data_IF_988451185114
#
_entry.id   IF_988451185114
#
_cell.length_a   1.000
_cell.length_b   1.000
_cell.length_c   1.000
_cell.angle_alpha   90.00
_cell.angle_beta   90.00
_cell.angle_gamma   90.00
#
_symmetry.space_group_name_H-M   'P 1'
#
loop_
_entity.id
_entity.type
_entity.pdbx_description
1 polymer ?
#
# COMPACT_ATOMS: atom_id res chain seq x y z
N UNK A 1 -6.23 -0.97 26.68
CA UNK A 1 -7.23 -1.99 25.23
C UNK A 1 -8.07 -1.11 24.96
N UNK A 2 -8.58 0.24 24.65
CA UNK A 2 -8.96 1.07 24.31
C UNK A 2 -8.09 1.33 23.12
N UNK A 3 -6.46 1.97 23.12
CA UNK A 3 -6.00 2.63 21.84
C UNK A 3 -5.72 1.60 20.97
N UNK A 4 -6.02 0.25 21.52
CA UNK A 4 -5.70 -1.07 19.96
C UNK A 4 -7.10 -0.96 19.79
N UNK A 5 -7.96 -1.14 19.96
CA UNK A 5 -9.47 -0.90 19.60
C UNK A 5 -9.64 0.43 18.15
N UNK A 6 -9.18 1.47 18.98
CA UNK A 6 -9.53 2.65 18.05
C UNK A 6 -8.49 2.68 17.03
N UNK A 7 -6.91 2.03 16.83
CA UNK A 7 -5.79 1.88 15.89
C UNK A 7 -6.48 0.68 14.90
N UNK A 8 -7.43 -0.03 15.46
CA UNK A 8 -7.96 -1.36 15.00
C UNK A 8 -9.28 -0.50 13.86
N UNK A 9 -9.92 -0.26 14.20
CA UNK A 9 -11.08 0.84 13.46
C UNK A 9 -10.67 1.93 12.84
N UNK A 10 -9.49 2.25 13.29
CA UNK A 10 -8.69 3.47 11.99
C UNK A 10 -8.14 2.71 11.20
N UNK A 11 -7.34 1.58 11.02
CA UNK A 11 -6.79 0.82 10.09
C UNK A 11 -7.59 0.09 9.06
N UNK A 12 -8.67 -0.35 9.71
CA UNK A 12 -10.01 -0.58 8.99
C UNK A 12 -10.78 0.57 7.92
N UNK A 13 -10.94 1.74 8.59
CA UNK A 13 -11.31 2.61 7.82
C UNK A 13 -10.55 3.05 6.80
N UNK A 14 -9.37 2.94 6.81
CA UNK A 14 -7.99 3.34 6.05
C UNK A 14 -8.41 2.73 5.23
N UNK A 15 -8.46 1.49 5.36
CA UNK A 15 -8.14 0.60 3.75
C UNK A 15 -10.14 0.57 3.18
N UNK A 16 -10.83 0.87 4.34
CA UNK A 16 -12.34 0.70 3.32
C UNK A 16 -12.42 1.99 2.50
N UNK A 17 -11.34 3.32 2.94
CA UNK A 17 -11.44 4.31 2.34
C UNK A 17 -10.36 4.56 1.09
N UNK A 18 -9.58 3.76 1.53
CA UNK A 18 -8.15 4.12 0.43
C UNK A 18 -8.12 3.13 -0.69
N UNK A 19 -9.04 1.60 -0.29
CA UNK A 19 -9.50 0.68 -1.55
C UNK A 19 -9.31 1.18 -2.69
N UNK A 20 -10.75 1.86 -2.75
CA UNK A 20 -11.25 2.31 -4.51
C UNK A 20 -9.89 3.10 -4.97
N UNK A 21 -9.19 3.87 -4.59
CA UNK A 21 -7.97 4.57 -5.04
C UNK A 21 -6.46 3.35 -5.60
N UNK A 22 -6.78 2.58 -4.50
CA UNK A 22 -5.51 1.55 -4.98
C UNK A 22 -6.01 0.61 -6.33
N UNK A 23 -7.72 -0.22 -6.66
CA UNK A 23 -7.78 -0.79 -7.48
C UNK A 23 -7.72 0.48 -8.75
N UNK A 24 -8.03 1.86 -8.63
CA UNK A 24 -7.74 2.73 -10.01
C UNK A 24 -6.13 2.61 -10.43
N UNK A 25 -5.06 2.79 -9.11
CA UNK A 25 -4.16 3.00 -9.60
C UNK A 25 -3.12 1.88 -9.93
N UNK A 26 -3.62 0.63 -9.46
CA UNK A 26 -3.28 -0.69 -10.30
C UNK A 26 -3.83 -1.10 -11.90
N UNK A 27 -5.10 -0.28 -12.13
CA UNK A 27 -5.30 -0.39 -13.25
C UNK A 27 -4.73 -0.05 -14.26
N UNK A 28 -4.93 1.67 -13.61
CA UNK A 28 -3.96 2.79 -14.24
C UNK A 28 -1.96 1.90 -14.75
N UNK A 29 -1.86 1.45 -13.68
CA UNK A 29 -0.11 0.80 -14.04
C UNK A 29 -0.42 -0.19 -15.19
N UNK A 30 -1.18 -1.09 -14.97
CA UNK A 30 -1.24 -2.14 -15.95
C UNK A 30 -2.47 -1.82 -17.44
N UNK A 31 -3.48 -1.11 -17.10
CA UNK A 31 -3.59 -0.96 -18.60
C UNK A 31 -3.47 0.72 -18.96
N UNK A 32 -3.02 0.25 -20.59
CA UNK A 32 -2.77 2.14 -21.12
C UNK A 32 -3.96 2.91 -21.37
N UNK A 33 -4.69 3.34 -20.50
CA UNK A 33 -6.03 4.20 -19.96
C UNK A 33 -5.98 5.10 -19.25
N UNK A 34 -6.52 6.58 -19.51
CA UNK A 34 -6.97 7.52 -19.00
C UNK A 34 -7.09 7.42 -17.41
N UNK A 35 -6.98 8.40 -16.21
CA UNK A 35 -8.13 7.93 -14.88
C UNK A 35 -9.18 8.29 -15.23
N UNK A 36 -9.82 8.78 -15.84
CA UNK A 36 -11.37 8.87 -16.42
C UNK A 36 -12.46 7.45 -17.04
N UNK A 37 -11.31 7.38 -18.39
CA UNK A 37 -11.41 6.12 -18.64
C UNK A 37 -11.32 4.70 -17.89
N UNK A 38 -10.59 4.81 -17.19
CA UNK A 38 -10.32 3.62 -15.96
C UNK A 38 -11.18 3.95 -15.17
N UNK A 39 -11.86 5.03 -14.93
CA UNK A 39 -13.33 5.22 -13.29
C UNK A 39 -14.48 4.50 -14.17
N UNK A 40 -14.95 4.93 -15.41
CA UNK A 40 -15.77 4.56 -16.06
C UNK A 40 -16.03 3.34 -16.91
N UNK A 41 -14.47 2.68 -17.12
CA UNK A 41 -14.58 1.12 -17.28
C UNK A 41 -14.80 0.41 -16.06
N UNK A 42 -14.17 0.00 -14.83
CA UNK A 42 -14.61 0.01 -13.54
C UNK A 42 -16.21 -0.19 -13.70
N UNK A 43 -16.67 1.50 -13.18
CA UNK A 43 -17.94 1.80 -13.05
C UNK A 43 -19.08 0.69 -14.09
N UNK A 44 -18.42 1.06 -15.19
CA UNK A 44 -19.59 -0.11 -16.39
C UNK A 44 -19.43 -1.48 -16.64
N UNK A 45 -18.62 -2.21 -16.54
CA UNK A 45 -18.02 -3.66 -16.76
C UNK A 45 -18.31 -3.98 -15.52
N UNK A 46 -18.29 -2.92 -14.37
CA UNK A 46 -17.92 -4.39 -12.87
C UNK A 46 -18.72 -3.70 -11.66
N UNK A 47 -19.60 -2.38 -11.71
CA UNK A 47 -20.26 -1.34 -11.28
C UNK A 47 -19.23 -1.52 -9.68
N UNK A 48 -19.86 -1.18 -8.93
CA UNK A 48 -19.60 -0.18 -7.53
C UNK A 48 -18.64 -1.37 -6.84
N UNK A 49 -18.82 -2.55 -6.93
CA UNK A 49 -18.05 -4.04 -6.26
C UNK A 49 -16.48 -4.13 -7.05
N UNK A 50 -16.55 -3.02 -8.25
CA UNK A 50 -15.22 -3.42 -9.28
C UNK A 50 -14.14 -2.70 -8.37
N UNK A 51 -14.92 -1.08 -7.39
CA UNK A 51 -13.81 -0.62 -6.70
C UNK A 51 -13.16 -1.15 -5.38
N UNK A 52 -14.34 -2.41 -5.27
CA UNK A 52 -13.55 -3.07 -3.82
C UNK A 52 -13.28 -4.31 -3.85
N UNK A 53 -12.68 -5.01 -5.51
CA UNK A 53 -12.01 -5.73 -5.78
C UNK A 53 -10.98 -6.21 -5.30
N UNK A 54 -10.69 -7.13 -4.42
CA UNK A 54 -9.88 -7.79 -3.44
C UNK A 54 -9.13 -6.87 -2.85
N UNK A 55 -10.06 -6.77 -2.20
CA UNK A 55 -10.46 -5.65 -0.70
C UNK A 55 -10.19 -6.77 0.77
N UNK A 56 -10.43 -7.87 0.72
CA UNK A 56 -9.97 -8.86 1.87
C UNK A 56 -8.72 -8.85 1.77
N UNK A 57 -7.58 -9.08 1.37
CA UNK A 57 -6.59 -9.63 1.85
C UNK A 57 -5.75 -8.14 2.71
N UNK A 58 -5.51 -7.09 2.09
CA UNK A 58 -5.32 -6.07 2.47
C UNK A 58 -6.05 -5.83 3.83
N UNK A 59 -7.87 -5.97 4.14
CA UNK A 59 -7.92 -5.84 5.22
C UNK A 59 -7.72 -5.83 6.29
N UNK A 60 -7.54 -7.89 6.57
CA UNK A 60 -7.22 -8.41 7.98
C UNK A 60 -5.77 -7.77 8.26
N UNK A 61 -4.86 -8.34 7.05
CA UNK A 61 -3.39 -8.12 7.30
C UNK A 61 -3.04 -6.83 7.01
N UNK A 62 -3.40 -5.70 7.09
CA UNK A 62 -2.62 -4.45 6.82
C UNK A 62 -2.71 -4.14 8.39
N UNK A 63 -3.83 -4.64 9.21
CA UNK A 63 -3.89 -3.94 10.57
C UNK A 63 -2.84 -4.74 11.46
N UNK A 64 -2.45 -5.68 11.10
CA UNK A 64 -1.19 -7.02 11.75
C UNK A 64 0.13 -6.61 11.25
N UNK A 65 -0.22 -6.05 9.83
CA UNK A 65 1.34 -5.87 9.20
C UNK A 65 1.63 -4.50 10.40
N UNK A 66 0.58 -3.27 10.10
CA UNK A 66 0.99 -2.19 11.25
C UNK A 66 1.81 -2.34 12.05
N UNK A 67 0.92 -3.32 13.29
CA UNK A 67 1.28 -3.36 15.06
C UNK A 67 2.47 -3.69 14.73
N UNK A 68 2.56 -4.69 13.79
CA UNK A 68 4.67 -5.18 13.79
C UNK A 68 5.36 -4.35 13.30
N UNK A 69 5.06 -3.33 12.49
CA UNK A 69 5.79 -2.57 11.78
C UNK A 69 6.61 -1.39 13.11
N UNK A 70 5.39 -1.15 13.36
CA UNK A 70 5.08 0.09 14.85
C UNK A 70 6.24 -0.60 15.90
N UNK A 71 5.65 -2.05 15.91
CA UNK A 71 6.75 -2.62 17.39
C UNK A 71 8.32 -3.31 17.11
N UNK A 72 8.55 -3.08 15.92
CA UNK A 72 10.05 -3.52 15.14
C UNK A 72 10.17 -1.97 15.27
N UNK A 73 9.57 -1.03 14.59
CA UNK A 73 10.12 0.51 15.09
C UNK A 73 10.45 0.90 15.81
N UNK A 74 9.96 1.09 16.73
CA UNK A 74 10.01 1.04 18.45
C UNK A 74 11.61 0.35 19.01
N UNK A 75 11.07 -1.10 19.05
CA UNK A 75 12.47 -1.88 19.58
C UNK A 75 14.06 -1.40 18.66
N UNK A 76 14.31 -1.11 17.37
CA UNK A 76 15.31 -0.71 16.46
C UNK A 76 15.43 1.00 16.79
N UNK A 77 14.46 1.81 17.24
CA UNK A 77 14.71 3.42 17.30
C UNK A 77 15.01 2.99 18.94
N UNK A 78 14.75 2.39 19.55
CA UNK A 78 16.34 2.17 20.90
C UNK A 78 17.49 1.75 20.44
N UNK A 79 18.02 1.18 19.62
CA UNK A 79 19.02 0.53 19.68
C UNK A 79 19.80 1.33 18.83
N UNK A 80 19.67 1.90 17.93
CA UNK A 80 20.38 2.26 16.60
C UNK A 80 19.70 4.36 17.05
N UNK A 81 18.97 5.00 17.80
CA UNK A 81 18.36 6.11 17.81
C UNK A 81 17.88 7.22 17.04
N UNK A 82 17.92 6.26 15.54
CA UNK A 82 17.64 6.92 14.18
C UNK A 82 16.09 6.63 13.66
N UNK A 83 15.09 7.05 12.96
CA UNK A 83 13.83 7.32 12.58
C UNK A 83 14.51 6.34 11.25
N UNK A 84 15.35 6.72 10.62
CA UNK A 84 15.73 6.14 9.22
C UNK A 84 15.88 4.94 9.33
N UNK A 85 16.96 4.83 10.04
CA UNK A 85 17.55 3.28 9.99
C UNK A 85 16.29 1.67 10.60
N UNK A 86 15.73 2.74 11.94
CA UNK A 86 15.06 1.94 12.46
C UNK A 86 13.67 1.35 11.51
N UNK A 87 12.97 2.12 10.55
CA UNK A 87 12.52 2.39 9.43
C UNK A 87 12.48 1.53 8.27
N UNK A 88 13.94 0.97 7.89
CA UNK A 88 14.53 0.80 6.71
C UNK A 88 14.56 -0.63 7.21
N UNK A 89 14.93 -1.40 8.60
CA UNK A 89 15.44 -2.40 9.36
C UNK A 89 14.00 -3.03 8.97
N UNK A 90 13.10 -2.41 9.80
CA UNK A 90 11.94 -2.76 10.17
C UNK A 90 10.60 -3.21 8.85
N UNK A 91 10.74 -2.59 7.66
CA UNK A 91 10.30 -2.57 6.40
C UNK A 91 10.88 -3.91 5.67
N UNK A 92 12.47 -4.14 5.56
CA UNK A 92 13.29 -5.20 5.22
C UNK A 92 12.48 -6.60 5.80
N UNK A 93 12.56 -6.15 7.48
CA UNK A 93 12.01 -7.78 7.93
C UNK A 93 10.68 -7.88 7.45
N UNK A 94 9.91 -7.72 7.48
CA UNK A 94 8.14 -7.54 6.98
C UNK A 94 7.80 -7.87 5.76
N UNK A 95 9.00 -7.54 4.96
CA UNK A 95 8.73 -7.38 3.17
C UNK A 95 8.10 -8.75 2.57
N UNK A 96 9.09 -10.12 3.49
CA UNK A 96 8.39 -11.12 2.78
C UNK A 96 6.36 -11.48 3.22
N UNK A 97 6.35 -11.17 4.38
CA UNK A 97 5.32 -11.06 5.30
C UNK A 97 4.26 -9.96 3.94
N UNK A 98 4.79 -8.91 3.64
CA UNK A 98 3.47 -8.50 2.86
C UNK A 98 3.77 -8.76 2.00
N UNK A 99 4.64 -9.12 0.73
CA UNK A 99 4.52 -9.45 -0.40
C UNK A 99 3.85 -10.62 -0.44
N UNK A 100 2.85 -11.69 -0.23
CA UNK A 100 2.38 -12.73 -0.34
C UNK A 100 0.66 -12.08 -0.90
N UNK A 101 -0.05 -11.06 -0.02
CA UNK A 101 -1.11 -10.53 0.27
C UNK A 101 -1.12 -9.28 -0.69
N UNK A 102 -0.25 -8.75 -1.45
CA UNK A 102 0.24 -7.91 -1.96
C UNK A 102 0.07 -8.48 -3.71
N UNK A 103 0.50 -9.71 -4.01
CA UNK A 103 0.34 -10.63 -5.06
C UNK A 103 -0.31 -10.71 -5.39
N UNK A 104 -1.34 -11.40 -4.07
CA UNK A 104 -2.76 -11.80 -4.29
C UNK A 104 -4.02 -10.89 -4.82
N UNK A 105 -3.66 -9.75 -4.31
CA UNK A 105 -4.19 -8.36 -4.63
C UNK A 105 -3.85 -7.70 -6.26
N UNK A 106 -2.94 -8.01 -6.52
CA UNK A 106 -2.70 -7.77 -7.68
C UNK A 106 -3.30 -8.26 -8.83
N UNK A 107 -3.25 -9.51 -8.81
CA UNK A 107 -3.57 -10.49 -9.58
C UNK A 107 -5.52 -10.44 -9.60
N UNK A 108 -6.07 -10.56 -8.81
CA UNK A 108 -7.58 -10.71 -8.30
C UNK A 108 -7.87 -9.01 -9.36
N UNK A 109 -6.55 -8.08 -8.94
CA UNK A 109 -7.30 -6.41 -9.95
C UNK A 109 -7.32 -6.64 -11.02
N UNK A 110 -5.85 -7.73 -11.94
CA UNK A 110 -5.65 -7.46 -12.63
C UNK A 110 -7.05 -7.67 -13.62
N UNK A 111 -7.60 -8.75 -13.31
CA UNK A 111 -9.00 -10.04 -13.75
C UNK A 111 -10.08 -8.84 -14.00
N UNK A 112 -10.40 -8.43 -15.56
CA UNK A 112 -11.51 -7.50 -15.55
C UNK A 112 -12.99 -8.25 -16.00
N UNK A 113 -13.27 -9.20 -16.67
CA UNK A 113 -13.65 -10.36 -16.68
C UNK A 113 -14.75 -10.88 -15.80
N UNK A 114 -13.97 -11.40 -14.47
CA UNK A 114 -14.34 -12.20 -13.25
C UNK A 114 -13.68 -11.66 -12.07
N UNK A 115 -15.34 -11.77 -11.08
CA UNK A 115 -14.69 -11.48 -9.48
C UNK A 115 -14.21 -12.68 -9.00
N UNK A 116 -12.61 -13.23 -9.57
CA UNK A 116 -11.67 -14.31 -8.65
C UNK A 116 -11.56 -14.19 -7.17
N UNK A 117 -12.02 -14.84 -6.78
CA UNK A 117 -12.12 -15.46 -5.14
C UNK A 117 -10.73 -15.23 -4.68
N UNK A 118 -10.36 -15.03 -3.61
CA UNK A 118 -8.52 -14.94 -2.50
C UNK A 118 -8.62 -16.66 -2.19
N UNK A 119 -9.50 -17.16 -1.99
CA UNK A 119 -9.34 -17.88 -2.01
C UNK A 119 -8.74 -19.53 -2.97
N UNK A 120 -9.15 -18.78 -4.63
CA UNK A 120 -8.58 -19.36 -5.46
C UNK A 120 -7.30 -18.91 -6.11
N UNK A 121 -6.89 -17.67 -5.52
CA UNK A 121 -5.31 -17.34 -5.76
C UNK A 121 -4.43 -18.42 -4.48
N UNK A 122 -5.32 -18.38 -3.46
CA UNK A 122 -4.41 -19.35 -2.35
C UNK A 122 -4.10 -20.85 -2.95
N UNK A 123 -5.11 -21.20 -3.36
CA UNK A 123 -5.26 -22.50 -4.29
C UNK A 123 -3.99 -22.58 -5.51
N UNK A 124 -4.06 -21.87 -6.22
CA UNK A 124 -3.20 -21.73 -6.98
C UNK A 124 -1.66 -21.67 -6.90
N UNK A 125 -1.35 -20.64 -5.60
CA UNK A 125 -0.07 -20.62 -5.22
C UNK A 125 0.39 -22.43 -4.06
N UNK A 126 -0.60 -22.92 -3.49
CA UNK A 126 -0.74 -24.40 -3.33
C UNK A 126 0.00 -25.24 -3.91
N UNK A 127 -1.25 -25.16 -5.27
CA UNK A 127 -0.85 -26.10 -6.53
C UNK A 127 0.80 -25.65 -7.65
N UNK A 128 1.30 -24.65 -6.92
CA UNK A 128 2.63 -24.74 -7.65
C UNK A 128 2.73 -23.29 -8.84
N UNK A 129 1.47 -23.25 -9.03
CA UNK A 129 0.83 -22.52 -10.24
C UNK A 129 1.38 -20.82 -10.12
N UNK A 130 1.43 -20.57 -9.01
CA UNK A 130 1.81 -19.00 -8.46
C UNK A 130 2.91 -18.99 -7.58
N UNK A 131 4.04 -18.74 -8.01
CA UNK A 131 5.19 -18.77 -6.78
C UNK A 131 5.11 -17.32 -6.01
N UNK A 132 4.60 -17.82 -4.93
CA UNK A 132 4.46 -16.66 -3.93
C UNK A 132 5.20 -15.41 -3.71
N UNK A 133 6.67 -15.39 -3.72
CA UNK A 133 7.41 -14.80 -3.39
C UNK A 133 7.67 -14.22 -4.85
N UNK A 134 6.97 -14.15 -6.07
CA UNK A 134 7.11 -13.37 -7.03
C UNK A 134 6.67 -12.01 -6.68
N UNK A 135 8.02 -11.07 -7.27
CA UNK A 135 8.23 -10.10 -7.07
C UNK A 135 8.78 -9.24 -5.40
N UNK A 136 8.55 -10.43 -4.99
CA UNK A 136 9.59 -9.94 -3.63
C UNK A 136 10.69 -8.83 -3.22
N UNK A 137 11.52 -8.96 -4.54
CA UNK A 137 13.33 -8.50 -4.56
C UNK A 137 12.52 -7.01 -4.70
N UNK A 138 11.46 -6.40 -5.52
CA UNK A 138 10.73 -5.20 -5.67
C UNK A 138 9.92 -4.65 -4.38
N UNK A 139 9.57 -5.46 -4.07
CA UNK A 139 8.56 -5.32 -2.24
C UNK A 139 9.32 -5.05 -1.46
N UNK A 140 10.71 -5.77 -1.16
CA UNK A 140 11.72 -5.49 -0.34
C UNK A 140 12.31 -4.05 -0.60
N UNK A 141 12.88 -3.46 -1.67
CA UNK A 141 13.45 -2.47 -2.11
C UNK A 141 12.24 -1.56 -1.24
N UNK A 142 11.25 -1.48 -1.96
CA UNK A 142 10.00 -0.45 -1.75
C UNK A 142 9.74 -0.05 -0.74
N UNK A 143 9.39 -1.53 0.31
CA UNK A 143 8.78 -1.39 1.78
C UNK A 143 10.28 -0.32 2.64
N UNK A 144 11.61 -1.03 2.40
CA UNK A 144 12.57 -0.69 3.32
C UNK A 144 12.51 0.63 3.30
N UNK A 145 12.70 1.04 1.51
CA UNK A 145 12.81 2.72 1.70
C UNK A 145 11.46 3.92 2.05
N UNK A 146 10.30 2.91 1.94
CA UNK A 146 8.85 3.21 2.35
C UNK A 146 8.76 3.72 3.60
N UNK A 147 9.59 2.83 4.95
CA UNK A 147 9.28 2.80 5.75
C UNK A 147 10.28 3.58 6.63
N UNK A 148 11.44 3.63 5.86
CA UNK A 148 12.58 4.32 6.18
C UNK A 148 12.04 5.86 6.02
N UNK A 149 12.12 6.29 5.11
CA UNK A 149 11.79 7.19 4.35
C UNK A 149 10.18 7.94 5.13
N UNK A 150 9.11 6.99 5.60
CA UNK A 150 8.25 7.49 6.05
C UNK A 150 7.99 7.86 8.09
N UNK A 151 8.96 7.03 8.10
CA UNK A 151 9.19 7.53 9.75
C UNK A 151 10.26 8.37 9.77
N UNK A 152 11.21 8.41 8.92
CA UNK A 152 12.55 9.47 9.13
C UNK A 152 11.36 11.01 8.86
N UNK A 153 11.04 10.86 7.65
CA UNK A 153 9.94 12.48 7.85
C UNK A 153 9.18 12.90 8.52
N UNK A 154 8.26 12.02 8.78
CA UNK A 154 7.35 12.08 10.21
C UNK A 154 7.85 12.62 11.47
N UNK A 155 8.87 11.72 11.74
CA UNK A 155 8.97 12.45 13.18
C UNK A 155 10.22 14.09 13.12
N UNK A 156 10.63 14.03 11.73
CA UNK A 156 11.72 15.46 11.57
C UNK A 156 10.47 16.57 11.49
N UNK A 157 9.49 16.28 10.53
CA UNK A 157 8.20 17.49 10.80
C UNK A 157 7.38 17.38 12.29
N UNK A 158 7.60 16.13 12.81
CA UNK A 158 7.38 16.17 14.40
C UNK A 158 7.94 17.75 15.10
N UNK A 159 9.71 17.07 15.31
CA UNK A 159 9.81 18.61 15.50
C UNK A 159 9.85 19.84 15.27
N UNK A 160 9.03 19.70 13.71
CA UNK A 160 9.70 20.82 13.79
C UNK A 160 7.82 21.82 13.75
N UNK A 161 7.02 20.83 13.63
CA UNK A 161 5.73 21.40 13.46
C UNK A 161 4.68 20.40 14.41
N UNK A 162 3.86 20.66 15.42
CA UNK A 162 2.67 20.10 16.38
C UNK A 162 2.06 20.11 15.41
N UNK A 163 1.31 19.65 14.44
CA UNK A 163 0.50 19.19 13.87
C UNK A 163 0.59 17.54 13.02
N UNK A 164 0.40 16.95 14.31
CA UNK A 164 0.71 15.07 13.30
C UNK A 164 -0.44 15.17 12.02
N UNK A 165 -1.73 15.54 11.85
CA UNK A 165 -2.32 15.69 10.15
C UNK A 165 -1.31 16.45 9.10
N UNK A 166 -0.87 16.66 9.46
CA UNK A 166 -0.16 17.68 8.70
C UNK A 166 1.22 16.80 7.97
N UNK A 167 1.57 16.36 9.19
CA UNK A 167 2.92 15.84 9.64
C UNK A 167 2.38 14.55 8.50
N UNK A 168 1.73 13.58 8.94
CA UNK A 168 1.66 12.34 8.33
C UNK A 168 1.30 12.49 6.82
N UNK A 169 0.43 13.88 6.65
CA UNK A 169 0.33 14.07 4.91
C UNK A 169 1.22 14.12 4.40
N UNK A 170 2.15 15.60 4.74
CA UNK A 170 3.39 15.57 4.25
C UNK A 170 4.53 13.98 4.08
N UNK A 171 4.50 13.70 5.23
CA UNK A 171 5.36 12.56 5.02
C UNK A 171 5.19 11.56 3.90
N UNK A 172 3.78 11.40 3.95
CA UNK A 172 3.23 10.10 3.40
C UNK A 172 3.32 10.61 1.60
N UNK A 173 2.96 11.94 1.28
CA UNK A 173 3.86 12.32 0.32
C UNK A 173 5.22 12.05 -0.52
N UNK A 174 5.98 12.60 0.59
CA UNK A 174 7.30 12.36 0.58
C UNK A 174 8.30 11.01 -0.17
N UNK A 175 7.33 9.42 1.05
CA UNK A 175 7.45 8.65 0.69
C UNK A 175 6.92 7.99 -0.67
N UNK A 176 5.57 8.28 -1.24
CA UNK A 176 4.92 8.04 -1.99
C UNK A 176 6.04 8.55 -3.48
N UNK A 177 6.43 9.68 -3.10
CA UNK A 177 7.26 10.43 -4.51
C UNK A 177 8.47 9.79 -4.69
N UNK A 178 9.53 9.20 -3.36
CA UNK A 178 10.63 8.78 -3.61
C UNK A 178 9.84 7.27 -3.56
N UNK A 179 9.17 6.61 -3.68
CA UNK A 179 8.93 4.92 -3.53
C UNK A 179 8.02 4.55 -4.96
N UNK A 180 7.49 5.62 -5.52
CA UNK A 180 6.32 5.08 -6.60
C UNK A 180 7.16 4.31 -7.78
N UNK A 181 8.37 4.61 -8.48
CA UNK A 181 9.16 3.96 -9.43
C UNK A 181 9.20 2.50 -9.03
N UNK A 182 9.62 2.48 -7.63
CA UNK A 182 10.10 0.84 -7.46
C UNK A 182 8.13 0.29 -7.31
N UNK A 183 7.38 0.82 -6.73
CA UNK A 183 6.07 0.35 -6.76
C UNK A 183 5.69 0.13 -7.94
N UNK A 184 5.97 1.12 -9.29
CA UNK A 184 5.69 0.43 -10.56
C UNK A 184 6.20 -0.54 -10.69
N UNK A 185 7.33 -1.07 -10.31
CA UNK A 185 8.11 -1.98 -11.15
C UNK A 185 7.62 -3.38 -10.02
N UNK A 186 7.03 -3.22 -8.88
CA UNK A 186 7.11 -4.20 -8.01
C UNK A 186 5.44 -4.88 -8.50
N UNK A 187 4.28 -3.85 -8.53
CA UNK A 187 3.14 -3.73 -9.36
C UNK A 187 3.04 -4.79 -10.30
N UNK A 188 3.98 -4.02 -11.48
CA UNK A 188 3.60 -4.83 -13.15
C UNK A 188 4.55 -6.55 -12.25
N UNK A 189 5.35 -6.61 -11.84
CA UNK A 189 5.76 -7.95 -11.45
C UNK A 189 5.15 -8.82 -11.25
N UNK A 190 4.03 -8.74 -10.29
CA UNK A 190 3.02 -8.99 -9.21
C UNK A 190 2.06 -9.53 -10.29
N UNK A 191 1.64 -8.45 -11.16
CA UNK A 191 0.84 -8.53 -12.59
C UNK A 191 0.78 -9.73 -13.01
N UNK A 192 2.27 -9.37 -13.37
CA UNK A 192 2.07 -10.10 -15.04
C UNK A 192 3.86 -11.22 -14.33
N UNK A 193 3.46 -11.81 -13.60
CA UNK A 193 4.75 -13.21 -12.97
C UNK A 193 5.49 -13.21 -14.09
N UNK A 194 5.35 -13.63 -15.10
CA UNK A 194 6.09 -14.04 -16.60
C UNK A 194 7.05 -13.27 -17.05
N UNK A 195 6.74 -11.75 -16.55
CA UNK A 195 7.47 -10.91 -17.23
C UNK A 195 8.79 -10.94 -16.14
N UNK A 196 9.91 -11.02 -16.83
CA UNK A 196 11.40 -10.55 -16.06
C UNK A 196 11.87 -8.95 -16.02
N UNK A 197 12.27 -9.15 -14.73
CA UNK A 197 13.01 -7.80 -13.99
C UNK A 197 13.18 -6.63 -15.28
N UNK A 198 14.15 -7.12 -15.93
CA UNK A 198 15.15 -6.65 -17.06
C UNK A 198 14.08 -6.12 -18.32
N UNK A 199 12.92 -6.65 -18.30
CA UNK A 199 11.81 -5.89 -20.17
C UNK A 199 11.20 -5.22 -18.99
N UNK A 200 10.81 -5.27 -18.05
CA UNK A 200 9.88 -4.61 -17.19
C UNK A 200 10.66 -2.88 -17.29
N UNK A 201 11.94 -2.75 -16.96
CA UNK A 201 12.53 -1.83 -16.96
C UNK A 201 12.94 -1.50 -18.28
N UNK A 202 13.50 -2.18 -19.12
CA UNK A 202 13.54 -1.55 -20.62
C UNK A 202 12.51 -1.12 -21.31
N UNK A 203 11.03 -1.55 -21.35
CA UNK A 203 10.09 -1.16 -21.81
C UNK A 203 9.66 0.13 -21.07
N UNK A 204 10.49 0.91 -20.47
CA UNK A 204 10.08 1.95 -19.07
C UNK A 204 10.05 3.19 -19.28
N UNK A 205 8.81 4.08 -19.91
CA UNK A 205 9.06 5.10 -20.21
C UNK A 205 8.91 6.17 -18.53
N UNK A 206 9.26 7.27 -18.42
CA UNK A 206 9.18 8.19 -17.39
C UNK A 206 7.74 8.59 -17.09
N UNK A 207 7.05 8.49 -18.29
CA UNK A 207 5.81 8.88 -18.26
C UNK A 207 4.88 7.63 -17.57
N UNK A 208 5.44 6.67 -18.12
CA UNK A 208 4.52 5.37 -17.69
C UNK A 208 4.67 5.06 -15.92
N UNK A 209 5.79 5.83 -16.07
CA UNK A 209 6.25 5.54 -14.06
C UNK A 209 5.73 6.14 -13.31
N UNK A 210 5.30 7.53 -13.62
CA UNK A 210 4.57 8.40 -12.74
C UNK A 210 3.00 8.68 -12.91
N UNK A 211 2.70 7.35 -13.64
CA UNK A 211 0.78 7.23 -13.54
C UNK A 211 0.85 6.74 -12.93
N UNK A 212 -0.41 7.16 -12.18
CA UNK A 212 -1.31 7.06 -11.43
C UNK A 212 -0.95 7.86 -10.18
N UNK A 213 0.37 8.21 -10.00
CA UNK A 213 0.93 9.00 -8.83
C UNK A 213 0.21 9.91 -8.32
N UNK A 214 -0.57 10.58 -9.68
CA UNK A 214 -1.53 11.74 -8.83
C UNK A 214 -2.95 11.19 -7.65
N UNK A 215 -3.36 9.85 -8.21
CA UNK A 215 -4.35 9.58 -7.60
C UNK A 215 -4.15 8.73 -5.99
N UNK A 216 -2.26 8.69 -6.32
CA UNK A 216 -1.98 7.62 -5.01
C UNK A 216 -2.06 8.91 -3.95
N UNK A 217 -1.22 9.91 -4.37
CA UNK A 217 -0.94 11.47 -3.49
C UNK A 217 -2.66 11.88 -3.08
N UNK A 218 -3.45 11.88 -3.88
CA UNK A 218 -5.04 12.07 -3.41
C UNK A 218 -5.41 11.20 -2.43
N UNK A 219 -4.70 10.06 -2.44
CA UNK A 219 -5.26 9.07 -1.48
C UNK A 219 -4.63 8.87 0.02
N UNK A 220 -3.30 9.56 -0.18
CA UNK A 220 -2.97 9.86 0.63
C UNK A 220 -3.58 10.70 2.05
N UNK A 221 -4.00 11.92 1.47
CA UNK A 221 -4.63 13.20 1.93
C UNK A 221 -5.37 12.79 2.40
N UNK A 222 -6.14 12.13 1.69
CA UNK A 222 -7.67 11.17 2.12
C UNK A 222 -7.83 10.44 3.11
N UNK A 223 -7.10 9.60 3.41
CA UNK A 223 -6.79 8.27 4.10
C UNK A 223 -6.48 9.01 5.26
N UNK A 224 -5.34 10.04 5.14
CA UNK A 224 -4.76 10.22 6.71
C UNK A 224 -5.99 11.21 7.47
N UNK A 225 -6.87 11.76 6.76
CA UNK A 225 -7.96 13.10 6.78
C UNK A 225 -8.59 12.16 8.18
N UNK A 226 -9.29 10.87 7.37
CA UNK A 226 -10.28 10.01 7.55
C UNK A 226 -9.92 9.18 8.48
N UNK A 227 -8.28 9.22 8.92
CA UNK A 227 -8.12 8.11 10.27
C UNK A 227 -7.95 9.36 11.35
N UNK A 228 -7.79 10.36 11.40
CA UNK A 228 -7.96 11.50 12.33
C UNK A 228 -8.72 11.93 12.51
N UNK A 229 -9.89 12.32 11.91
CA UNK A 229 -11.31 12.00 11.84
C UNK A 229 -11.53 11.60 13.08
N UNK A 230 -11.42 9.68 12.66
CA UNK A 230 -12.21 8.70 13.35
C UNK A 230 -11.18 8.31 14.37
N UNK A 231 -10.11 9.35 14.83
CA UNK A 231 -9.24 8.96 16.12
C UNK A 231 -9.84 10.17 16.91
N UNK A 232 -10.04 11.37 16.72
CA UNK A 232 -10.87 11.95 17.36
C UNK A 232 -12.08 11.82 17.73
N UNK A 233 -12.84 10.92 16.83
CA UNK A 233 -14.63 10.95 17.15
C UNK A 233 -14.33 9.94 18.31
N UNK A 234 -13.42 9.07 18.44
CA UNK A 234 -12.75 7.31 19.49
C UNK A 234 -12.80 7.71 20.68
N UNK A 235 -11.76 8.94 20.74
CA UNK A 235 -11.27 9.51 22.02
C UNK A 235 -12.68 10.55 22.76
N UNK A 236 -13.13 11.15 21.75
CA UNK A 236 -14.54 12.00 22.13
C UNK A 236 -15.44 10.90 22.63
N UNK A 237 -15.69 10.15 22.45
CA UNK A 237 -16.84 8.52 22.57
C UNK A 237 -16.05 8.42 24.00
N UNK A 238 -15.08 8.04 24.51
CA UNK A 238 -14.03 7.77 25.85
C UNK A 238 -13.93 8.62 26.66
N UNK A 239 -14.46 10.04 26.55
CA UNK A 239 -14.43 11.01 27.19
C UNK A 239 -15.61 11.28 28.05
#
# INVERSE_FOLDING_TARGET
MNDLISGFVAGMTQTIIGHPFDTVKVRLQTSPSTLRNTMISIFRNEGLRGFYKGYGPPLLINSVINSLIFGLNGYFYDTYQNHFVSGYISGSILSPIISVPQLIKCQIQKETRFIKKESDMIREMFKGKLNPLTGWGATYYREAIAFSVYFGSYNYLQDKYNNPFLNGGLAGIINWTCTYPIDVIKTRKQTYPELRYRDIIKNFTLKDNIRGLNITIMRSFIVNASIFYVFETMKALQA
#
